data_IF_192508080016
#
_entry.id   IF_192508080016
#
_cell.length_a   1.000
_cell.length_b   1.000
_cell.length_c   1.000
_cell.angle_alpha   90.00
_cell.angle_beta   90.00
_cell.angle_gamma   90.00
#
_symmetry.space_group_name_H-M   'P 1'
#
loop_
_entity.id
_entity.type
_entity.pdbx_description
1 polymer ?
#
# COMPACT_ATOMS: atom_id res chain seq x y z
N UNK A 1 11.25 -6.27 7.16
CA UNK A 1 11.07 -7.11 8.39
C UNK A 1 9.91 -8.37 8.16
N UNK A 2 10.42 -9.30 8.26
CA UNK A 2 9.84 -11.08 8.56
C UNK A 2 9.10 -11.25 9.38
N UNK A 3 9.44 -10.31 10.79
CA UNK A 3 8.44 -11.00 12.17
C UNK A 3 7.24 -10.18 12.01
N UNK A 4 7.00 -9.56 10.92
CA UNK A 4 5.47 -8.77 10.90
C UNK A 4 4.68 -10.08 10.60
N UNK A 5 4.93 -11.41 10.08
CA UNK A 5 3.90 -12.21 10.36
C UNK A 5 3.57 -13.39 11.50
N UNK A 6 4.45 -12.95 12.70
CA UNK A 6 3.88 -13.20 13.99
C UNK A 6 2.66 -13.21 14.48
N UNK A 7 1.97 -14.05 14.92
CA UNK A 7 0.12 -14.07 15.39
C UNK A 7 0.05 -12.87 16.68
N UNK A 8 1.32 -11.94 17.34
CA UNK A 8 0.70 -11.13 18.03
C UNK A 8 1.24 -9.53 17.35
N UNK A 9 1.82 -9.55 16.64
CA UNK A 9 2.08 -8.43 15.49
C UNK A 9 1.10 -7.95 14.69
N UNK A 10 0.73 -6.31 14.77
CA UNK A 10 -0.36 -6.24 13.77
C UNK A 10 0.08 -5.78 12.80
N UNK A 11 -0.76 -5.20 11.61
CA UNK A 11 -0.17 -4.27 10.39
C UNK A 11 -1.31 -3.35 9.98
N UNK A 12 -1.20 -1.87 9.68
CA UNK A 12 -1.96 -1.12 9.44
C UNK A 12 -2.92 -1.99 8.18
N UNK A 13 -4.32 -1.69 8.11
CA UNK A 13 -4.90 -2.24 7.06
C UNK A 13 -4.47 -1.18 5.81
N UNK A 14 -4.81 -1.61 4.90
CA UNK A 14 -5.14 -0.97 3.33
C UNK A 14 -6.17 0.07 3.50
N UNK A 15 -6.26 1.25 2.95
CA UNK A 15 -6.72 2.98 3.49
C UNK A 15 -6.70 3.45 4.84
N UNK A 16 -6.48 2.59 5.61
CA UNK A 16 -6.08 3.00 7.23
C UNK A 16 -5.82 4.86 6.93
N UNK A 17 -6.04 5.62 7.76
CA UNK A 17 -5.58 6.91 7.88
C UNK A 17 -4.78 6.75 9.24
N UNK A 18 -3.37 7.46 9.13
CA UNK A 18 -2.40 7.60 10.07
C UNK A 18 -2.59 8.23 10.74
N UNK A 19 -2.44 8.04 12.37
CA UNK A 19 -2.34 9.06 13.54
C UNK A 19 -1.15 10.19 13.45
N UNK A 20 -1.38 11.36 12.65
CA UNK A 20 -0.17 11.79 12.19
C UNK A 20 -0.45 13.47 12.06
N UNK A 21 0.21 14.16 12.00
CA UNK A 21 -0.82 15.93 11.97
C UNK A 21 -1.08 15.78 10.56
N UNK A 22 -0.83 15.26 9.50
CA UNK A 22 -1.07 15.29 8.13
C UNK A 22 -1.95 14.20 8.06
N UNK A 23 -3.25 13.74 7.36
CA UNK A 23 -4.00 13.02 7.66
C UNK A 23 -3.59 12.04 6.34
N UNK A 24 -3.02 11.58 6.64
CA UNK A 24 -1.97 10.50 5.33
C UNK A 24 -2.75 9.29 5.86
N UNK A 25 -2.88 8.03 4.51
CA UNK A 25 -3.49 7.08 4.73
C UNK A 25 -2.85 5.89 4.02
N UNK A 26 -2.33 4.63 4.86
CA UNK A 26 -2.34 3.66 3.90
C UNK A 26 -2.94 3.09 2.79
N UNK A 27 -2.05 4.09 1.52
CA UNK A 27 -2.83 3.46 0.32
C UNK A 27 -1.90 2.38 -0.95
N UNK A 28 -2.71 1.29 -1.41
CA UNK A 28 -2.28 0.62 -2.26
C UNK A 28 -1.49 2.22 -3.82
N UNK A 29 -0.56 1.28 -4.26
CA UNK A 29 0.26 1.91 -5.49
C UNK A 29 0.74 1.13 -6.21
N UNK A 30 1.30 1.10 -7.57
CA UNK A 30 1.17 0.15 -8.40
C UNK A 30 3.28 0.57 -8.33
N UNK A 31 3.46 -0.84 -9.46
CA UNK A 31 4.68 -0.96 -9.68
C UNK A 31 5.65 -0.06 -9.78
N UNK A 32 4.81 0.27 -11.01
CA UNK A 32 5.81 1.83 -11.61
C UNK A 32 5.93 2.83 -11.09
N UNK A 33 4.17 3.27 -10.07
CA UNK A 33 4.33 4.05 -8.98
C UNK A 33 5.88 4.22 -7.61
N UNK A 34 5.93 3.06 -7.12
CA UNK A 34 7.20 2.34 -6.19
C UNK A 34 8.68 3.02 -7.30
N UNK A 35 8.50 2.29 -8.61
CA UNK A 35 9.76 2.43 -9.38
C UNK A 35 10.22 4.22 -9.61
N UNK A 36 9.13 4.73 -10.06
CA UNK A 36 9.49 6.11 -10.43
C UNK A 36 9.62 7.41 -9.14
N UNK A 37 9.21 6.57 -7.83
CA UNK A 37 9.80 7.40 -6.73
C UNK A 37 10.80 7.16 -6.07
N UNK A 38 11.18 5.86 -6.16
CA UNK A 38 12.91 5.69 -6.37
C UNK A 38 13.83 6.13 -7.52
N UNK A 39 13.54 6.20 -8.66
CA UNK A 39 14.40 7.01 -9.85
C UNK A 39 14.81 8.30 -9.61
N UNK A 40 13.38 9.11 -8.77
CA UNK A 40 12.97 10.27 -8.38
C UNK A 40 13.91 11.02 -7.12
N UNK A 41 14.58 9.82 -6.44
CA UNK A 41 15.08 9.89 -5.15
C UNK A 41 13.65 10.86 -3.96
N UNK A 42 12.63 10.85 -4.31
CA UNK A 42 11.15 11.96 -3.60
C UNK A 42 10.26 10.78 -3.42
N UNK A 43 10.34 10.61 -1.93
CA UNK A 43 9.38 9.80 -1.10
C UNK A 43 7.98 10.50 -0.98
N UNK A 44 7.94 12.06 -1.24
CA UNK A 44 6.62 13.00 -1.15
C UNK A 44 6.03 12.22 -1.86
N UNK A 45 6.77 11.42 -3.36
CA UNK A 45 5.54 10.88 -4.78
C UNK A 45 4.62 9.37 -3.97
N UNK A 46 4.67 9.05 -2.75
CA UNK A 46 4.14 7.85 -2.48
C UNK A 46 3.34 8.75 -1.35
N UNK A 47 3.00 9.58 -0.81
CA UNK A 47 2.38 10.37 0.20
C UNK A 47 1.06 10.82 -0.14
N UNK A 48 0.13 10.09 0.38
CA UNK A 48 -1.37 10.91 0.05
C UNK A 48 -2.12 10.54 1.45
N UNK A 49 -2.49 12.25 1.06
CA UNK A 49 -4.08 12.45 2.44
C UNK A 49 -5.28 11.82 1.61
N UNK A 50 -6.06 12.07 2.73
CA UNK A 50 -7.64 11.36 2.53
C UNK A 50 -8.36 11.60 0.97
N UNK A 51 -8.16 13.06 0.73
CA UNK A 51 -8.62 13.69 -0.56
C UNK A 51 -8.02 12.78 -1.93
N UNK A 52 -6.69 12.59 -2.15
CA UNK A 52 -6.00 11.90 -3.00
C UNK A 52 -6.49 10.42 -2.93
N UNK A 53 -6.67 10.11 -2.61
CA UNK A 53 -7.19 9.02 -2.00
C UNK A 53 -8.54 8.58 -2.59
N UNK A 54 -9.17 9.44 -2.15
CA UNK A 54 -10.79 9.07 -2.91
C UNK A 54 -11.05 9.90 -4.49
N UNK A 55 -9.85 10.63 -5.04
CA UNK A 55 -9.60 10.86 -6.46
C UNK A 55 -8.60 9.63 -6.93
N UNK A 56 -8.05 9.04 -6.53
CA UNK A 56 -7.25 8.21 -7.18
C UNK A 56 -8.19 6.88 -6.99
N UNK A 57 -8.98 6.18 -6.48
CA UNK A 57 -9.69 5.28 -6.54
C UNK A 57 -11.00 5.59 -7.76
N UNK A 58 -11.64 6.87 -7.64
CA UNK A 58 -12.10 7.22 -8.52
C UNK A 58 -12.04 7.64 -10.13
N UNK A 59 -10.51 7.70 -10.35
CA UNK A 59 -9.79 7.61 -12.03
C UNK A 59 -9.13 6.30 -12.31
N UNK A 60 -8.84 4.99 -11.32
CA UNK A 60 -7.71 4.28 -11.41
C UNK A 60 -8.75 3.45 -11.29
N UNK A 61 -9.89 3.20 -10.29
CA UNK A 61 -10.67 1.76 -9.50
C UNK A 61 -9.07 1.29 -8.31
N UNK A 62 -9.65 0.16 -8.01
CA UNK A 62 -8.92 -0.40 -6.88
C UNK A 62 -8.14 -1.37 -7.31
N UNK A 63 -6.98 -0.59 -6.61
CA UNK A 63 -5.58 -1.41 -7.17
C UNK A 63 -5.30 -2.59 -6.38
N UNK A 64 -6.26 -2.54 -5.44
CA UNK A 64 -5.91 -3.96 -4.29
C UNK A 64 -6.92 -4.71 -4.59
N UNK A 65 -8.26 -4.12 -5.43
CA UNK A 65 -9.00 -5.99 -5.31
C UNK A 65 -8.63 -6.94 -5.66
N UNK A 66 -7.76 -7.08 -6.64
CA UNK A 66 -7.00 -8.57 -7.21
C UNK A 66 -6.80 -9.48 -5.83
N UNK A 67 -6.56 -8.64 -4.54
CA UNK A 67 -5.98 -9.25 -3.29
C UNK A 67 -7.21 -10.03 -3.35
N UNK A 68 -8.33 -9.65 -3.01
CA UNK A 68 -9.91 -10.58 -1.94
C UNK A 68 -10.01 -12.18 -3.01
N UNK A 69 -9.63 -11.89 -3.89
CA UNK A 69 -9.17 -13.55 -5.21
C UNK A 69 -8.26 -14.18 -5.42
N UNK A 70 -7.03 -13.82 -4.99
CA UNK A 70 -6.42 -14.22 -5.78
C UNK A 70 -5.37 -15.27 -4.81
N UNK A 71 -5.54 -16.52 -4.60
CA UNK A 71 -5.00 -17.56 -3.76
C UNK A 71 -3.74 -17.95 -4.14
N UNK A 72 -2.11 -17.95 -3.39
CA UNK A 72 -1.17 -18.69 -3.94
C UNK A 72 -0.66 -19.66 -2.95
N UNK A 73 -0.30 -20.54 -3.62
CA UNK A 73 0.66 -21.43 -2.87
C UNK A 73 2.34 -20.89 -2.56
N UNK A 74 2.99 -21.32 -1.49
CA UNK A 74 4.24 -20.86 -1.18
C UNK A 74 5.38 -22.27 -1.54
N UNK A 75 6.07 -21.98 -2.57
CA UNK A 75 7.42 -22.67 -3.39
C UNK A 75 7.59 -23.51 -2.26
N UNK A 76 7.87 -24.41 -2.71
CA UNK A 76 8.77 -26.06 -1.73
C UNK A 76 10.44 -24.93 -1.56
N UNK A 77 10.39 -24.78 -0.01
CA UNK A 77 12.01 -24.34 0.47
C UNK A 77 12.87 -25.53 -0.08
N UNK A 78 14.04 -25.62 -0.85
CA UNK A 78 14.52 -26.24 -1.41
C UNK A 78 16.04 -26.07 0.17
#
# INVERSE_FOLDING_TARGET
DWSQNDAHKTTATVYSLRARPRPTVSTPVSWEEVSRCHSAGDRALLVFEHGDVLQRVGASGDLFAPALSLAQELPALG
#
